data_IF_813131348815
#
_entry.id   IF_813131348815
#
_cell.length_a   1.000
_cell.length_b   1.000
_cell.length_c   1.000
_cell.angle_alpha   90.00
_cell.angle_beta   90.00
_cell.angle_gamma   90.00
#
_symmetry.space_group_name_H-M   'P 1'
#
loop_
_entity.id
_entity.type
_entity.pdbx_description
1 polymer ?
#
# COMPACT_ATOMS: atom_id res chain seq x y z
N UNK A 1 -19.71 -22.15 39.56
CA UNK A 1 -18.53 -21.74 39.49
C UNK A 1 -18.25 -20.94 38.15
N UNK A 2 -18.39 -19.74 38.38
CA UNK A 2 -18.13 -18.85 37.39
C UNK A 2 -16.48 -18.75 37.14
N UNK A 3 -16.03 -18.71 36.11
CA UNK A 3 -14.65 -18.71 35.45
C UNK A 3 -13.83 -17.45 36.05
N UNK A 4 -13.26 -16.90 36.72
CA UNK A 4 -12.71 -15.49 36.73
C UNK A 4 -11.61 -15.59 35.02
N UNK A 5 -12.32 -14.79 34.80
CA UNK A 5 -12.17 -14.09 33.72
C UNK A 5 -10.55 -13.18 33.48
N UNK A 6 -9.70 -13.51 33.59
CA UNK A 6 -8.20 -13.65 33.84
C UNK A 6 -7.75 -12.29 32.78
N UNK A 7 -8.57 -10.47 33.78
CA UNK A 7 -7.89 -9.67 33.22
C UNK A 7 -6.50 -9.95 32.48
N UNK A 8 -6.26 -10.07 31.17
CA UNK A 8 -5.14 -10.15 30.75
C UNK A 8 -4.60 -8.66 31.05
N UNK A 9 -3.33 -8.22 31.44
CA UNK A 9 -2.98 -7.30 32.09
C UNK A 9 -1.86 -6.47 30.73
N UNK A 10 -2.51 -5.49 29.90
CA UNK A 10 -1.28 -4.92 29.18
C UNK A 10 -0.23 -4.80 29.22
N UNK A 11 0.49 -5.09 27.99
CA UNK A 11 2.00 -5.47 28.14
C UNK A 11 2.46 -3.81 28.69
N UNK A 12 3.26 -3.65 29.09
CA UNK A 12 4.07 -2.72 29.50
C UNK A 12 5.32 -2.61 28.85
N UNK A 13 5.80 -1.07 28.48
CA UNK A 13 7.23 -0.94 27.41
C UNK A 13 8.27 0.09 28.22
N UNK A 14 9.08 -0.51 28.44
CA UNK A 14 10.42 0.58 28.00
C UNK A 14 11.15 1.06 26.90
N UNK A 15 10.74 1.92 26.31
CA UNK A 15 11.50 2.52 24.98
C UNK A 15 12.80 2.39 24.92
N UNK A 16 14.33 1.85 24.04
CA UNK A 16 15.09 2.51 23.85
C UNK A 16 15.87 2.98 22.89
N UNK A 17 16.31 4.03 22.85
CA UNK A 17 16.81 4.46 21.08
C UNK A 17 18.12 5.05 21.19
N UNK A 18 19.26 5.25 20.05
CA UNK A 18 19.98 5.57 19.63
C UNK A 18 19.97 6.41 19.09
N UNK A 19 20.22 8.11 19.44
CA UNK A 19 19.70 9.19 18.20
C UNK A 19 21.46 9.56 18.05
N UNK A 20 21.57 10.88 17.14
CA UNK A 20 22.84 11.43 16.89
C UNK A 20 23.16 12.10 18.45
N UNK A 21 24.63 12.20 18.31
CA UNK A 21 25.61 13.52 19.29
C UNK A 21 25.21 14.49 18.82
N UNK A 22 24.50 15.34 19.66
CA UNK A 22 24.53 16.91 19.58
C UNK A 22 23.12 17.17 19.47
N UNK A 23 21.64 16.03 19.76
CA UNK A 23 20.70 16.38 19.51
C UNK A 23 19.60 16.64 21.09
N UNK A 24 20.45 17.12 21.92
CA UNK A 24 19.57 17.73 22.92
C UNK A 24 18.52 18.38 22.75
N UNK A 25 18.96 19.32 21.58
CA UNK A 25 18.23 20.24 21.36
C UNK A 25 17.91 20.18 19.95
N UNK A 26 17.80 19.30 19.09
CA UNK A 26 17.34 19.79 18.00
C UNK A 26 16.27 18.61 17.74
N UNK A 27 15.38 19.51 17.37
CA UNK A 27 13.79 19.33 16.58
C UNK A 27 13.76 18.08 15.54
N UNK A 28 13.24 16.96 16.27
CA UNK A 28 13.66 15.54 15.31
C UNK A 28 13.79 14.58 16.36
N UNK A 29 14.58 14.61 17.61
CA UNK A 29 14.81 13.38 18.56
C UNK A 29 13.57 13.20 19.26
N UNK A 30 12.82 14.39 19.05
CA UNK A 30 11.37 13.89 20.49
C UNK A 30 10.17 13.48 19.16
N UNK A 31 10.66 14.06 18.36
CA UNK A 31 9.56 13.07 17.45
C UNK A 31 9.51 11.67 16.75
N UNK A 32 10.87 11.13 16.93
CA UNK A 32 11.12 9.80 16.90
C UNK A 32 10.53 9.11 17.68
N UNK A 33 10.83 9.67 19.24
CA UNK A 33 10.28 8.94 20.15
C UNK A 33 8.51 9.26 20.29
N UNK A 34 8.32 9.93 19.93
CA UNK A 34 6.99 10.66 19.91
C UNK A 34 5.90 9.68 19.27
N UNK A 35 6.44 9.37 17.77
CA UNK A 35 6.55 8.10 16.65
C UNK A 35 5.80 6.86 17.24
N UNK A 36 7.37 6.23 18.05
CA UNK A 36 7.11 5.04 18.47
C UNK A 36 6.56 4.90 20.04
N UNK A 37 6.07 5.95 20.57
CA UNK A 37 5.01 6.25 22.23
C UNK A 37 3.30 5.63 20.74
N UNK A 38 3.24 6.46 19.84
CA UNK A 38 1.87 6.44 19.65
C UNK A 38 1.59 4.53 18.38
N UNK A 39 2.75 4.33 18.25
CA UNK A 39 2.84 3.12 17.59
C UNK A 39 2.57 2.09 18.94
N UNK A 40 3.27 2.34 20.48
CA UNK A 40 2.75 1.51 21.35
C UNK A 40 1.28 1.64 21.67
N UNK A 41 1.03 2.82 22.05
CA UNK A 41 -0.80 3.43 21.94
C UNK A 41 -1.73 2.40 21.13
N UNK A 42 -1.07 2.26 19.67
CA UNK A 42 -2.10 1.43 18.52
C UNK A 42 -2.03 0.12 19.09
N UNK A 43 -0.38 -0.23 19.74
CA UNK A 43 -0.33 -1.42 19.93
C UNK A 43 -0.87 -1.94 21.35
N UNK A 44 -1.74 -1.05 22.02
CA UNK A 44 -2.52 -1.23 23.59
C UNK A 44 -0.97 -1.93 24.55
N UNK A 45 0.14 -1.09 23.70
CA UNK A 45 1.15 -1.73 24.68
C UNK A 45 1.49 -0.08 26.10
N UNK A 46 1.44 -0.21 27.34
CA UNK A 46 1.27 1.10 28.00
C UNK A 46 2.75 1.41 28.29
N UNK A 47 3.24 2.93 27.70
CA UNK A 47 4.40 3.26 27.64
C UNK A 47 4.88 3.40 29.10
N UNK A 48 6.30 3.21 29.41
CA UNK A 48 6.86 3.32 30.90
C UNK A 48 7.56 4.57 31.15
N UNK A 49 9.08 4.66 30.47
CA UNK A 49 9.79 4.98 30.52
C UNK A 49 10.71 4.98 29.12
N UNK A 50 11.92 6.03 29.04
CA UNK A 50 12.88 5.97 27.81
C UNK A 50 13.62 5.60 28.55
N UNK A 51 14.99 5.24 27.76
CA UNK A 51 16.20 5.25 27.99
C UNK A 51 16.79 5.31 26.42
N UNK A 52 17.36 6.51 26.46
CA UNK A 52 18.41 7.06 24.88
C UNK A 52 19.26 7.16 25.19
N UNK A 53 20.23 6.68 23.99
CA UNK A 53 21.85 7.13 23.91
C UNK A 53 22.13 7.86 22.82
N UNK A 54 22.56 8.85 23.07
CA UNK A 54 23.39 9.95 22.17
C UNK A 54 24.77 9.54 21.38
N UNK A 55 24.75 9.17 20.65
CA UNK A 55 25.79 8.50 19.73
C UNK A 55 25.57 8.32 18.28
N UNK A 56 26.58 8.54 17.27
CA UNK A 56 26.57 8.83 16.35
C UNK A 56 25.79 7.54 15.74
N UNK A 57 26.12 6.20 15.76
CA UNK A 57 25.78 4.87 15.71
C UNK A 57 25.75 4.04 17.06
N UNK A 58 24.83 2.96 16.38
CA UNK A 58 24.26 2.13 17.27
C UNK A 58 25.48 1.34 17.51
N UNK A 59 26.13 0.63 18.60
CA UNK A 59 27.01 -0.59 18.93
C UNK A 59 26.15 -2.10 18.14
N UNK A 60 27.43 -1.86 17.34
CA UNK A 60 27.30 -3.62 16.38
C UNK A 60 26.69 -4.85 16.65
N UNK A 61 26.63 -4.64 17.58
CA UNK A 61 26.99 -6.50 18.58
C UNK A 61 25.83 -5.71 20.03
N UNK A 62 25.88 -5.11 20.35
CA UNK A 62 24.48 -4.80 21.48
C UNK A 62 23.20 -3.40 21.45
N UNK A 63 23.73 -2.64 20.72
CA UNK A 63 22.94 -1.66 19.88
C UNK A 63 23.08 -0.38 20.69
N UNK A 64 23.35 -0.95 22.80
CA UNK A 64 23.87 -0.03 23.36
C UNK A 64 25.05 0.00 23.49
N UNK A 65 25.57 0.94 24.05
CA UNK A 65 26.51 0.24 25.02
C UNK A 65 26.76 -0.16 26.44
N UNK A 66 27.63 -0.27 26.90
CA UNK A 66 27.27 -1.08 28.38
C UNK A 66 26.77 -0.21 29.29
N UNK A 67 27.00 1.20 29.72
CA UNK A 67 26.67 1.59 30.61
C UNK A 67 24.76 1.61 30.21
N UNK A 68 25.04 2.61 29.18
CA UNK A 68 23.00 2.08 28.85
C UNK A 68 22.39 1.15 28.72
N UNK A 69 23.30 0.02 28.38
CA UNK A 69 22.21 -1.38 28.71
C UNK A 69 22.06 -1.92 30.32
N UNK A 70 22.92 -1.20 31.30
CA UNK A 70 22.59 -1.31 32.77
C UNK A 70 21.18 -0.41 32.92
N UNK A 71 21.35 0.68 32.34
CA UNK A 71 20.20 1.82 32.80
C UNK A 71 19.18 1.25 32.23
N UNK A 72 19.00 0.47 31.46
CA UNK A 72 17.75 0.04 30.03
C UNK A 72 17.30 -1.40 31.49
N UNK A 73 18.30 -2.02 31.62
CA UNK A 73 17.86 -3.29 32.82
C UNK A 73 17.21 -2.36 34.35
N UNK A 74 17.86 -1.49 34.76
CA UNK A 74 17.73 -0.90 36.01
C UNK A 74 16.27 -0.59 35.55
N UNK A 75 15.99 0.19 34.82
CA UNK A 75 14.71 1.05 34.16
C UNK A 75 13.58 0.00 33.93
N UNK A 76 13.83 -1.08 33.35
CA UNK A 76 12.85 -2.55 33.17
C UNK A 76 12.43 -3.20 34.48
N UNK A 77 13.56 -3.04 35.44
CA UNK A 77 12.95 -4.33 37.05
C UNK A 77 12.38 -2.96 37.87
N UNK A 78 12.73 -1.39 37.78
CA UNK A 78 11.98 -0.38 38.25
C UNK A 78 10.97 -0.07 38.23
N UNK A 79 10.64 -0.43 37.04
CA UNK A 79 9.14 -0.29 36.24
C UNK A 79 8.60 -1.13 36.31
N UNK A 80 8.63 -2.55 36.29
CA UNK A 80 8.01 -3.74 36.53
C UNK A 80 7.51 -3.81 34.80
N UNK A 81 8.20 -3.25 33.56
CA UNK A 81 7.90 -3.19 32.27
C UNK A 81 8.20 -4.99 31.66
N UNK A 82 7.34 -5.16 31.19
CA UNK A 82 7.01 -6.64 30.91
C UNK A 82 7.99 -6.74 29.06
N UNK A 83 7.88 -6.23 28.49
CA UNK A 83 8.61 -5.90 27.24
C UNK A 83 9.82 -4.55 27.04
N UNK A 84 10.64 -4.51 26.39
CA UNK A 84 11.35 -3.21 26.07
C UNK A 84 11.24 -2.84 24.66
N UNK A 85 11.36 -1.61 23.82
CA UNK A 85 10.69 -1.58 22.58
C UNK A 85 12.18 -0.86 21.94
N UNK A 86 12.66 -1.02 20.84
CA UNK A 86 13.65 -0.28 19.90
C UNK A 86 13.08 0.47 19.28
N UNK A 87 13.50 2.17 19.14
CA UNK A 87 13.27 2.99 17.94
C UNK A 87 13.54 2.01 16.28
N UNK A 88 14.64 1.94 16.13
CA UNK A 88 14.84 1.11 15.31
C UNK A 88 15.05 -0.14 14.92
N UNK A 89 14.86 -1.14 13.78
CA UNK A 89 15.02 -2.36 13.85
C UNK A 89 16.75 -3.02 14.41
N UNK A 90 16.60 -3.75 15.01
CA UNK A 90 17.75 -5.07 15.52
C UNK A 90 18.05 -6.03 14.56
N UNK A 91 19.62 -5.96 14.73
CA UNK A 91 19.91 -7.38 13.94
C UNK A 91 19.80 -8.40 14.83
N UNK A 92 19.49 -9.78 14.79
CA UNK A 92 19.33 -11.07 15.84
C UNK A 92 20.39 -11.14 17.06
N UNK A 93 21.55 -10.84 16.49
CA UNK A 93 22.64 -10.52 17.53
C UNK A 93 22.19 -9.71 18.45
N UNK A 94 21.77 -8.25 18.23
CA UNK A 94 21.36 -7.18 19.16
C UNK A 94 20.47 -7.14 19.93
N UNK A 95 19.14 -8.36 18.96
CA UNK A 95 18.05 -8.81 20.22
C UNK A 95 18.91 -9.98 20.96
N UNK A 96 19.53 -10.73 20.61
CA UNK A 96 19.39 -11.80 22.00
C UNK A 96 20.89 -10.73 22.87
N UNK A 97 21.63 -9.77 22.71
CA UNK A 97 22.61 -9.28 23.28
C UNK A 97 21.41 -8.32 24.58
N UNK A 98 20.66 -7.49 23.86
CA UNK A 98 19.07 -6.95 25.23
C UNK A 98 18.61 -7.85 25.36
N UNK A 99 18.14 -9.01 24.99
CA UNK A 99 17.25 -10.46 25.70
C UNK A 99 17.93 -10.70 27.00
N UNK A 100 19.62 -11.22 26.78
CA UNK A 100 20.26 -11.04 27.80
C UNK A 100 20.29 -10.41 29.41
N UNK A 101 20.30 -9.26 28.97
CA UNK A 101 20.40 -8.19 29.20
C UNK A 101 18.87 -8.02 30.70
N UNK A 102 18.20 -7.81 29.67
CA UNK A 102 16.73 -7.34 30.17
C UNK A 102 15.87 -8.62 31.39
N UNK A 103 16.31 -9.88 30.56
CA UNK A 103 15.03 -10.97 31.09
C UNK A 103 13.68 -10.14 30.56
N UNK A 104 13.63 -9.52 29.80
CA UNK A 104 12.39 -9.61 29.13
C UNK A 104 12.28 -9.36 27.52
N UNK A 105 10.70 -9.57 26.82
CA UNK A 105 11.19 -9.76 25.20
C UNK A 105 11.16 -8.51 24.92
N UNK A 106 11.66 -8.41 24.04
CA UNK A 106 12.59 -7.13 23.03
C UNK A 106 12.03 -7.08 21.63
N UNK A 107 11.04 -6.33 21.38
CA UNK A 107 10.56 -5.72 19.94
C UNK A 107 11.51 -4.58 19.73
N UNK A 108 11.75 -4.83 18.02
CA UNK A 108 11.99 -3.46 17.46
C UNK A 108 10.87 -2.76 16.34
N UNK A 109 11.28 -1.75 15.86
CA UNK A 109 10.79 -0.93 15.30
C UNK A 109 9.59 -1.64 14.46
N UNK A 110 10.12 -2.48 13.47
CA UNK A 110 9.17 -3.74 12.57
C UNK A 110 8.16 -4.47 13.43
N UNK A 111 8.45 -5.46 14.35
CA UNK A 111 7.98 -6.15 14.80
C UNK A 111 6.90 -5.50 15.76
N UNK A 112 6.81 -4.03 16.02
CA UNK A 112 5.74 -2.99 16.79
C UNK A 112 5.01 -2.66 15.64
N UNK A 113 5.16 -2.48 14.70
CA UNK A 113 3.73 -2.14 13.49
C UNK A 113 3.64 -3.64 13.12
N UNK A 114 4.40 -4.69 12.78
CA UNK A 114 3.81 -5.85 12.68
C UNK A 114 2.33 -6.19 13.81
N UNK A 115 2.83 -5.66 14.61
CA UNK A 115 1.88 -6.27 15.84
C UNK A 115 0.33 -5.21 16.10
N UNK A 116 0.64 -3.68 15.45
CA UNK A 116 0.02 -3.04 15.28
C UNK A 116 -1.14 -3.45 14.24
N UNK A 117 -0.49 -3.89 13.07
CA UNK A 117 -1.13 -4.10 12.00
C UNK A 117 -2.31 -5.74 11.89
N UNK A 118 -1.76 -6.60 12.79
CA UNK A 118 -2.45 -7.66 13.71
C UNK A 118 -3.97 -7.60 13.91
N UNK A 119 -3.79 -6.20 14.80
CA UNK A 119 -4.36 -5.80 15.63
C UNK A 119 -5.15 -4.95 14.90
N UNK A 120 -5.53 -4.66 13.59
CA UNK A 120 -6.38 -3.37 12.41
C UNK A 120 -6.47 -4.31 11.28
N UNK A 121 -6.00 -5.82 11.12
CA UNK A 121 -6.39 -6.31 10.04
C UNK A 121 -7.64 -7.27 10.40
N UNK A 122 -8.78 -6.87 9.62
CA UNK A 122 -10.24 -7.27 9.92
C UNK A 122 -10.61 -7.94 8.80
N UNK A 123 -10.31 -7.85 7.53
CA UNK A 123 -10.25 -8.75 6.23
C UNK A 123 -9.24 -9.62 6.32
N UNK A 124 -10.40 -10.86 5.92
CA UNK A 124 -9.55 -12.36 5.49
C UNK A 124 -8.04 -11.71 4.56
N UNK A 125 -8.34 -11.22 4.11
CA UNK A 125 -6.85 -11.13 3.10
C UNK A 125 -5.87 -9.63 3.41
N UNK A 126 -6.15 -9.08 4.50
CA UNK A 126 -5.56 -8.35 5.66
C UNK A 126 -4.75 -9.17 6.54
N UNK A 127 -5.72 -9.83 6.96
CA UNK A 127 -5.17 -11.17 7.87
C UNK A 127 -4.11 -12.04 7.74
N UNK A 128 -4.25 -12.49 5.98
CA UNK A 128 -2.96 -13.20 5.85
C UNK A 128 -1.94 -12.14 4.81
N UNK A 129 -1.81 -11.44 4.80
CA UNK A 129 -1.07 -10.87 4.45
C UNK A 129 -0.26 -10.12 5.86
N UNK A 130 -0.49 -9.78 6.22
CA UNK A 130 -0.39 -9.25 8.18
C UNK A 130 0.78 -10.94 9.03
N UNK A 131 -0.03 -11.92 8.68
CA UNK A 131 0.65 -13.01 8.45
C UNK A 131 1.78 -13.54 7.83
N UNK A 132 1.57 -13.14 6.49
CA UNK A 132 2.83 -13.54 5.80
C UNK A 132 4.38 -12.52 6.45
N UNK A 133 3.86 -11.55 6.56
CA UNK A 133 4.93 -10.52 6.83
C UNK A 133 5.04 -11.12 8.39
N UNK A 134 4.78 -11.28 9.26
CA UNK A 134 5.35 -11.87 10.21
C UNK A 134 6.27 -13.14 10.09
N UNK A 135 5.77 -14.46 9.61
CA UNK A 135 6.42 -15.02 9.00
C UNK A 135 7.35 -14.73 8.54
N UNK A 136 7.69 -13.89 7.27
CA UNK A 136 9.10 -13.83 7.02
C UNK A 136 9.97 -12.46 7.30
N UNK A 137 9.32 -12.13 8.55
CA UNK A 137 10.28 -11.39 9.55
C UNK A 137 10.73 -12.52 10.59
N UNK A 138 9.83 -13.34 10.91
CA UNK A 138 10.53 -14.36 11.72
C UNK A 138 11.36 -14.95 10.88
N UNK A 139 11.32 -15.94 9.84
CA UNK A 139 12.58 -16.54 9.03
C UNK A 139 13.80 -16.04 8.78
N UNK A 140 14.26 -14.69 8.91
CA UNK A 140 14.94 -13.53 9.30
C UNK A 140 15.74 -13.56 10.13
N UNK A 141 14.97 -13.76 11.57
CA UNK A 141 15.46 -13.47 12.55
C UNK A 141 16.03 -14.68 13.32
N UNK A 142 15.09 -15.76 13.08
CA UNK A 142 15.77 -17.07 12.82
C UNK A 142 17.46 -17.46 11.85
N UNK A 143 17.65 -16.97 11.14
CA UNK A 143 18.80 -17.34 10.24
C UNK A 143 20.11 -16.89 11.22
N UNK A 144 19.89 -15.39 11.87
CA UNK A 144 20.80 -14.72 12.71
C UNK A 144 20.94 -15.61 13.97
N UNK A 145 20.14 -16.55 14.59
CA UNK A 145 20.21 -17.69 15.76
C UNK A 145 20.59 -18.54 15.48
N UNK A 146 20.61 -19.07 14.07
CA UNK A 146 21.58 -20.10 13.84
C UNK A 146 23.22 -19.18 13.90
N UNK A 147 23.69 -18.37 13.62
CA UNK A 147 25.26 -18.03 13.32
C UNK A 147 25.59 -17.79 14.90
N UNK A 148 24.73 -17.10 15.67
CA UNK A 148 25.08 -16.77 16.82
C UNK A 148 25.05 -18.50 17.72
N UNK A 149 24.27 -18.89 17.53
CA UNK A 149 24.72 -20.75 17.87
C UNK A 149 25.73 -21.43 17.72
N UNK A 150 26.45 -20.87 16.49
CA UNK A 150 27.36 -21.87 15.79
C UNK A 150 28.72 -21.00 16.63
N UNK A 151 28.43 -19.51 16.63
CA UNK A 151 29.75 -19.15 17.03
C UNK A 151 29.95 -19.58 18.57
N UNK A 152 29.24 -19.63 19.20
CA UNK A 152 29.05 -20.00 20.86
C UNK A 152 29.49 -21.21 21.12
N UNK A 153 29.23 -21.90 19.67
CA UNK A 153 29.63 -23.64 19.72
C UNK A 153 30.82 -23.66 19.08
N UNK A 154 31.89 -23.09 19.09
CA UNK A 154 33.02 -23.16 18.09
C UNK A 154 34.23 -23.80 19.07
N UNK A 155 33.57 -25.37 19.12
CA UNK A 155 34.40 -26.63 19.46
C UNK A 155 34.44 -27.36 18.66
N UNK A 156 35.51 -27.95 17.63
CA UNK A 156 35.62 -28.82 16.42
C UNK A 156 34.52 -30.20 16.91
N UNK A 157 33.74 -30.06 15.73
CA UNK A 157 33.10 -31.19 15.16
C UNK A 157 31.91 -31.72 15.86
N UNK A 158 30.77 -30.52 15.69
CA UNK A 158 29.30 -31.39 15.95
C UNK A 158 28.40 -30.50 15.95
N UNK A 159 27.45 -31.20 14.48
CA UNK A 159 26.84 -30.87 13.74
C UNK A 159 25.67 -31.40 15.14
N UNK A 160 25.16 -30.75 16.09
CA UNK A 160 24.48 -30.72 17.08
C UNK A 160 23.25 -30.63 16.67
N UNK A 161 22.58 -31.38 17.55
CA UNK A 161 20.73 -31.66 17.28
C UNK A 161 20.13 -30.38 17.53
N UNK A 162 20.61 -29.25 17.64
CA UNK A 162 20.02 -27.92 17.43
C UNK A 162 20.09 -27.78 16.17
N UNK A 163 21.00 -27.95 15.22
CA UNK A 163 21.09 -27.06 13.80
C UNK A 163 20.46 -28.15 13.33
N UNK A 164 19.53 -29.18 13.59
CA UNK A 164 18.53 -29.92 12.41
C UNK A 164 17.73 -29.26 12.89
N UNK A 165 17.08 -28.93 14.53
CA UNK A 165 15.52 -28.22 14.97
C UNK A 165 15.47 -26.89 14.55
N UNK A 166 16.87 -26.36 14.37
CA UNK A 166 16.41 -24.85 13.38
C UNK A 166 16.02 -24.82 12.34
N UNK A 167 16.94 -25.63 11.33
CA UNK A 167 16.82 -26.42 10.37
C UNK A 167 15.35 -26.89 9.57
N UNK A 168 14.70 -28.04 10.30
CA UNK A 168 13.45 -28.37 10.14
C UNK A 168 12.49 -26.90 10.63
N UNK A 169 12.54 -26.15 11.32
CA UNK A 169 11.75 -25.75 12.15
C UNK A 169 11.46 -23.80 10.82
N UNK A 170 12.82 -23.77 10.59
CA UNK A 170 12.91 -22.76 8.95
C UNK A 170 12.16 -23.66 7.79
N UNK A 171 12.35 -25.00 7.78
CA UNK A 171 11.66 -25.58 6.28
C UNK A 171 10.27 -24.68 6.84
N UNK A 172 9.43 -25.53 7.61
CA UNK A 172 8.24 -25.53 7.91
C UNK A 172 7.69 -24.27 8.22
N UNK A 173 8.48 -23.22 8.61
CA UNK A 173 7.94 -21.33 8.14
C UNK A 173 7.88 -21.22 6.42
N UNK A 174 9.07 -21.60 6.06
CA UNK A 174 9.19 -21.59 4.33
C UNK A 174 7.71 -22.37 4.00
N UNK A 175 7.62 -23.20 4.27
CA UNK A 175 6.07 -23.92 3.17
C UNK A 175 5.03 -23.06 4.23
N UNK A 176 4.85 -22.78 5.34
CA UNK A 176 3.39 -21.55 4.97
C UNK A 176 3.68 -20.43 4.59
N UNK A 177 5.04 -19.68 4.53
CA UNK A 177 4.99 -18.36 4.26
C UNK A 177 4.72 -19.18 1.87
N UNK A 178 5.10 -20.10 1.69
CA UNK A 178 4.71 -20.36 0.23
C UNK A 178 3.03 -20.85 -0.22
N UNK A 179 2.05 -21.45 1.27
CA UNK A 179 1.03 -21.58 1.18
C UNK A 179 0.05 -20.56 1.27
N UNK A 180 0.70 -19.74 2.14
CA UNK A 180 0.14 -18.24 2.37
C UNK A 180 -0.02 -17.06 0.70
N UNK A 181 1.33 -16.98 0.21
CA UNK A 181 1.21 -16.39 -0.98
C UNK A 181 0.63 -17.16 -2.14
N UNK A 182 0.41 -18.43 -1.80
CA UNK A 182 -0.22 -19.12 -3.21
C UNK A 182 -2.21 -18.62 -3.07
N UNK A 183 -2.44 -18.24 -1.59
CA UNK A 183 -3.37 -18.15 -1.13
C UNK A 183 -4.07 -17.03 -1.34
N UNK A 184 -2.93 -16.10 -1.35
CA UNK A 184 -3.16 -14.14 -1.31
C UNK A 184 -3.32 -14.28 -3.03
N UNK A 185 -2.54 -14.98 -3.43
CA UNK A 185 -2.69 -14.77 -5.16
C UNK A 185 -3.65 -15.22 -5.59
N UNK A 186 -4.49 -16.20 -5.32
CA UNK A 186 -5.75 -16.71 -5.70
C UNK A 186 -6.84 -15.45 -5.40
N UNK A 187 -6.83 -14.78 -4.49
CA UNK A 187 -7.36 -13.78 -4.03
C UNK A 187 -7.24 -12.69 -4.77
N UNK A 188 -6.51 -12.03 -5.39
CA UNK A 188 -5.99 -11.24 -5.90
C UNK A 188 -6.11 -11.17 -7.38
N UNK A 189 -6.45 -12.59 -7.83
CA UNK A 189 -7.13 -13.43 -9.16
C UNK A 189 -8.24 -12.96 -9.61
N UNK A 190 -9.18 -12.96 -8.47
CA UNK A 190 -10.36 -13.29 -7.95
C UNK A 190 -10.88 -11.21 -8.15
N UNK A 191 -10.01 -10.62 -7.63
CA UNK A 191 -10.24 -9.43 -7.54
C UNK A 191 -9.87 -8.57 -9.07
N UNK A 192 -8.98 -8.92 -9.46
CA UNK A 192 -8.36 -8.28 -10.65
C UNK A 192 -9.42 -9.03 -12.08
N UNK A 193 -10.71 -9.72 -11.90
CA UNK A 193 -11.66 -10.03 -12.75
C UNK A 193 -12.66 -9.01 -12.32
N UNK A 194 -12.88 -8.85 -11.13
CA UNK A 194 -14.00 -8.01 -10.66
C UNK A 194 -13.88 -6.54 -10.84
N UNK A 195 -12.57 -6.12 -10.76
CA UNK A 195 -11.75 -4.96 -10.87
C UNK A 195 -12.58 -4.64 -12.57
N UNK A 196 -11.80 -5.53 -13.61
CA UNK A 196 -11.60 -5.43 -14.85
C UNK A 196 -13.63 -4.89 -15.51
N UNK A 197 -14.08 -5.14 -14.62
CA UNK A 197 -15.86 -5.00 -14.42
C UNK A 197 -15.90 -3.70 -13.99
N UNK A 198 -15.02 -3.07 -13.35
CA UNK A 198 -15.19 -1.88 -12.79
C UNK A 198 -14.83 -0.58 -13.38
N UNK A 199 -13.35 -0.89 -14.08
CA UNK A 199 -12.68 -0.11 -14.96
C UNK A 199 -13.41 -0.31 -16.55
N UNK A 200 -14.30 -0.82 -16.98
CA UNK A 200 -15.59 -0.65 -17.93
C UNK A 200 -16.36 0.48 -17.60
N UNK A 201 -16.15 0.74 -16.18
CA UNK A 201 -17.19 1.84 -15.60
C UNK A 201 -16.38 3.50 -15.56
N UNK A 202 -16.89 4.24 -16.28
CA UNK A 202 -15.62 5.38 -16.78
C UNK A 202 -15.98 6.78 -15.44
N UNK A 203 -16.51 5.62 -13.90
CA UNK A 203 -16.19 6.33 -13.04
C UNK A 203 -14.99 6.79 -12.32
N UNK A 204 -14.48 7.88 -12.33
CA UNK A 204 -13.06 8.55 -12.00
C UNK A 204 -12.56 7.98 -10.26
N UNK A 205 -11.47 6.80 -10.39
CA UNK A 205 -11.22 6.51 -8.96
C UNK A 205 -10.36 7.36 -8.41
N UNK A 206 -10.07 7.82 -7.16
CA UNK A 206 -9.55 8.63 -6.62
C UNK A 206 -8.72 7.89 -5.67
N UNK A 207 -7.34 7.66 -5.19
CA UNK A 207 -6.65 6.87 -4.00
C UNK A 207 -6.46 8.16 -3.11
N UNK A 208 -6.58 8.02 -2.09
CA UNK A 208 -6.39 8.96 -0.92
C UNK A 208 -4.59 8.11 -0.14
N UNK A 209 -3.56 8.98 -0.18
CA UNK A 209 -2.50 8.66 0.04
C UNK A 209 -1.82 9.44 1.40
N UNK A 210 -1.28 9.16 2.05
CA UNK A 210 -0.42 10.29 2.95
C UNK A 210 0.08 9.54 4.63
N UNK A 211 0.68 10.48 5.33
CA UNK A 211 0.97 9.96 6.45
C UNK A 211 0.44 9.29 7.48
N UNK A 212 0.68 8.69 8.19
CA UNK A 212 -0.44 8.03 9.70
C UNK A 212 -1.04 9.26 10.35
N UNK A 213 -2.32 9.07 11.12
CA UNK A 213 -3.23 10.26 11.25
C UNK A 213 -3.05 11.73 10.72
N UNK A 214 -2.81 11.36 9.49
CA UNK A 214 -3.24 13.19 8.58
C UNK A 214 -4.32 13.21 8.39
N UNK A 215 -5.50 12.09 8.64
CA UNK A 215 -6.99 12.50 8.65
C UNK A 215 -7.45 11.79 7.43
N UNK A 216 -6.92 10.76 6.25
CA UNK A 216 -7.18 10.42 5.49
C UNK A 216 -8.68 9.83 5.58
N UNK A 217 -8.90 9.02 6.54
CA UNK A 217 -10.35 8.10 6.81
C UNK A 217 -11.57 9.32 7.48
N UNK A 218 -10.92 10.32 8.53
CA UNK A 218 -12.04 11.34 8.14
C UNK A 218 -12.09 12.42 6.91
N UNK A 219 -11.23 12.31 6.18
CA UNK A 219 -11.49 13.07 4.80
C UNK A 219 -12.56 12.27 3.77
N UNK A 220 -12.23 10.90 4.12
CA UNK A 220 -13.28 9.72 3.39
C UNK A 220 -14.77 10.26 3.63
N UNK A 221 -14.59 10.25 5.18
CA UNK A 221 -16.21 10.26 5.65
C UNK A 221 -16.58 11.31 5.54
N UNK A 222 -16.07 12.45 5.51
CA UNK A 222 -16.45 13.82 5.12
C UNK A 222 -16.91 13.87 3.54
N UNK A 223 -16.35 13.86 2.72
CA UNK A 223 -16.92 13.92 1.45
C UNK A 223 -17.32 12.92 0.97
N UNK A 224 -17.88 11.58 1.63
CA UNK A 224 -18.62 10.44 0.98
C UNK A 224 -19.89 10.59 1.92
N UNK A 225 -20.16 11.74 3.31
CA UNK A 225 -21.04 11.19 4.24
C UNK A 225 -20.61 9.37 4.82
N UNK A 226 -19.95 8.95 4.71
CA UNK A 226 -19.67 7.57 5.43
C UNK A 226 -19.48 7.27 7.14
N UNK A 227 -19.79 6.50 7.70
CA UNK A 227 -19.22 6.57 8.52
C UNK A 227 -18.53 5.06 9.06
N UNK A 228 -16.74 5.20 8.24
CA UNK A 228 -15.85 4.34 8.44
C UNK A 228 -15.31 4.69 9.76
N UNK A 229 -14.89 4.04 10.88
CA UNK A 229 -14.10 4.18 11.95
C UNK A 229 -13.32 5.11 11.96
N UNK A 230 -12.98 5.74 12.94
CA UNK A 230 -11.78 6.87 12.98
C UNK A 230 -11.87 7.19 13.96
N UNK A 231 -9.85 6.45 14.26
CA UNK A 231 -9.55 6.61 15.91
C UNK A 231 -8.13 7.67 15.65
N UNK A 232 -7.93 8.34 16.83
CA UNK A 232 -6.79 8.81 17.11
C UNK A 232 -5.50 7.94 17.12
N UNK A 233 -5.03 6.96 15.82
CA UNK A 233 -4.02 6.03 16.40
C UNK A 233 -3.50 5.51 14.77
N UNK A 234 -2.36 5.34 15.14
CA UNK A 234 -1.76 4.91 13.97
C UNK A 234 -2.50 3.49 13.32
N UNK A 235 -2.31 3.48 11.74
CA UNK A 235 -2.53 2.67 11.35
C UNK A 235 -4.02 1.78 11.16
N UNK A 236 -5.25 2.64 11.71
CA UNK A 236 -6.44 2.60 12.11
C UNK A 236 -7.16 1.87 10.56
N UNK A 237 -7.01 2.56 9.86
CA UNK A 237 -6.95 1.79 7.97
C UNK A 237 -5.74 1.00 7.82
N UNK A 238 -6.64 -0.70 7.60
CA UNK A 238 -5.02 -1.33 6.75
C UNK A 238 -5.70 -1.63 5.45
N UNK A 239 -7.30 -2.01 5.89
CA UNK A 239 -7.74 -2.67 4.20
C UNK A 239 -8.25 -1.71 3.69
N UNK A 240 -8.16 -1.36 2.17
CA UNK A 240 -8.68 -0.48 1.31
C UNK A 240 -10.31 -0.26 1.49
N UNK A 241 -10.98 0.62 2.02
CA UNK A 241 -12.27 1.25 2.13
C UNK A 241 -12.23 2.12 1.39
N UNK A 242 -13.25 1.52 0.01
CA UNK A 242 -13.80 2.43 -1.08
C UNK A 242 -15.02 2.95 -0.98
N UNK A 243 -15.37 4.59 -1.32
CA UNK A 243 -16.89 4.58 -0.95
C UNK A 243 -16.81 5.75 -2.55
N UNK A 244 -18.22 5.30 -2.83
CA UNK A 244 -18.86 6.82 -3.88
C UNK A 244 -19.17 7.69 -3.29
N UNK A 245 -19.07 8.95 -3.84
CA UNK A 245 -20.03 10.39 -3.37
C UNK A 245 -20.21 10.64 -5.15
N UNK A 246 -21.51 11.68 -4.90
CA UNK A 246 -21.89 12.34 -6.11
C UNK A 246 -21.27 13.80 -6.11
N UNK A 247 -20.65 14.17 -7.17
CA UNK A 247 -20.78 15.95 -7.38
C UNK A 247 -20.71 16.69 -8.95
N UNK A 248 -21.69 17.83 -9.30
CA UNK A 248 -22.21 18.09 -10.36
C UNK A 248 -22.11 16.64 -11.03
N UNK A 249 -23.37 15.75 -10.59
CA UNK A 249 -24.08 15.03 -11.63
C UNK A 249 -23.13 13.80 -12.45
N UNK A 250 -22.09 14.07 -11.48
CA UNK A 250 -20.68 12.62 -11.40
C UNK A 250 -20.83 11.81 -10.50
N UNK A 251 -20.14 10.73 -10.73
CA UNK A 251 -19.95 9.78 -9.51
C UNK A 251 -18.35 9.70 -9.35
N UNK A 252 -17.75 9.73 -8.53
CA UNK A 252 -16.68 9.57 -8.30
C UNK A 252 -16.20 8.07 -7.18
N UNK A 253 -15.24 7.37 -7.24
CA UNK A 253 -14.89 6.45 -6.13
C UNK A 253 -14.20 7.26 -5.13
N UNK A 254 -13.73 7.32 -4.19
CA UNK A 254 -12.88 7.43 -3.28
C UNK A 254 -12.40 6.55 -2.48
N UNK A 255 -10.95 6.29 -2.38
CA UNK A 255 -10.55 5.02 -1.44
C UNK A 255 -9.35 5.13 -0.55
N UNK A 256 -10.08 4.85 0.81
CA UNK A 256 -8.90 5.07 1.72
C UNK A 256 -7.86 4.16 1.79
N UNK A 257 -6.60 4.20 1.93
CA UNK A 257 -5.57 3.42 1.70
C UNK A 257 -4.60 3.35 3.25
N UNK A 258 -3.92 2.21 3.44
CA UNK A 258 -2.81 2.02 4.64
C UNK A 258 -2.09 3.54 5.06
N UNK A 259 -2.09 4.29 5.51
CA UNK A 259 -1.18 5.17 5.98
C UNK A 259 0.47 4.87 6.19
N UNK A 260 1.29 5.90 5.59
CA UNK A 260 2.42 5.40 5.68
C UNK A 260 3.36 5.98 6.98
N UNK A 261 4.39 5.43 7.30
CA UNK A 261 5.25 5.94 8.38
C UNK A 261 6.75 5.72 8.03
N UNK A 262 7.65 6.44 8.88
CA UNK A 262 9.07 6.84 8.90
C UNK A 262 9.55 4.68 8.65
N UNK A 263 10.45 4.99 8.24
CA UNK A 263 11.48 3.65 8.15
C UNK A 263 10.55 2.14 7.94
N UNK A 264 9.09 2.46 7.05
CA UNK A 264 8.56 1.69 6.51
C UNK A 264 9.76 0.29 6.31
N UNK A 265 9.30 -0.81 6.89
CA UNK A 265 10.28 -1.98 6.33
C UNK A 265 9.66 -2.38 4.66
N UNK A 266 10.55 -2.67 4.04
CA UNK A 266 10.40 -3.07 2.54
C UNK A 266 9.49 -4.38 2.18
N UNK A 267 9.83 -5.18 3.36
CA UNK A 267 8.89 -6.54 3.46
C UNK A 267 7.56 -6.43 4.01
N UNK A 268 7.15 -5.39 4.48
CA UNK A 268 5.78 -5.18 4.85
C UNK A 268 5.13 -3.89 3.83
N UNK A 269 6.25 -3.31 2.98
CA UNK A 269 5.27 -2.83 1.03
C UNK A 269 5.10 -3.65 0.34
N UNK A 270 6.07 -5.13 0.53
CA UNK A 270 5.53 -5.84 -0.52
C UNK A 270 4.40 -6.73 -0.14
N UNK A 271 3.99 -6.95 1.60
CA UNK A 271 3.31 -7.79 1.66
C UNK A 271 1.64 -6.80 1.71
N UNK A 272 2.11 -5.32 1.96
CA UNK A 272 0.53 -4.76 1.47
C UNK A 272 0.64 -4.63 -0.20
N UNK A 273 1.38 -5.00 -0.89
CA UNK A 273 1.24 -4.61 -2.31
C UNK A 273 0.05 -4.86 -2.75
N UNK A 274 -0.63 -5.12 -2.60
CA UNK A 274 -2.13 -5.62 -3.10
C UNK A 274 -3.27 -4.64 -2.42
N UNK A 275 -2.80 -4.28 -1.16
CA UNK A 275 -3.71 -2.91 -0.92
C UNK A 275 -3.18 -1.46 -1.16
N UNK A 276 -2.30 -1.43 -1.55
CA UNK A 276 -1.35 -0.49 -1.94
C UNK A 276 -1.81 -0.59 -3.89
N UNK A 277 -2.23 -1.21 -4.02
CA UNK A 277 -2.70 -1.57 -5.62
C UNK A 277 -3.13 -0.37 -6.06
N UNK A 278 -4.94 -0.64 -5.10
CA UNK A 278 -5.86 0.41 -5.42
C UNK A 278 -5.39 2.07 -5.64
N UNK A 279 -4.06 2.58 -5.12
CA UNK A 279 -2.87 3.91 -5.33
C UNK A 279 -2.21 3.62 -7.04
N UNK A 280 -2.14 2.48 -7.31
CA UNK A 280 -1.16 2.75 -8.56
C UNK A 280 -2.53 2.49 -9.86
N UNK A 281 -4.01 1.76 -9.37
CA UNK A 281 -4.85 2.04 -10.40
C UNK A 281 -5.59 3.38 -10.33
N UNK A 282 -5.30 3.97 -9.60
CA UNK A 282 -6.51 5.47 -8.97
C UNK A 282 -6.11 6.40 -10.04
N UNK A 283 -6.90 6.97 -10.99
CA UNK A 283 -6.68 8.08 -12.01
C UNK A 283 -6.19 9.21 -11.48
N UNK A 284 -6.38 9.61 -10.40
CA UNK A 284 -5.66 11.00 -9.31
C UNK A 284 -5.07 9.95 -7.82
N UNK A 285 -4.04 11.04 -7.28
CA UNK A 285 -3.59 9.94 -5.89
C UNK A 285 -3.67 11.46 -5.16
N UNK A 286 -4.53 11.72 -4.05
CA UNK A 286 -4.79 12.85 -3.00
C UNK A 286 -3.88 12.49 -1.66
N UNK A 287 -2.44 13.33 -1.80
CA UNK A 287 -1.49 13.10 -0.50
C UNK A 287 -1.90 14.25 0.53
N UNK A 288 -2.50 13.63 1.11
CA UNK A 288 -3.07 14.38 2.62
C UNK A 288 -1.65 14.48 3.69
N UNK A 289 -1.23 15.85 3.84
CA UNK A 289 -0.46 16.46 4.58
C UNK A 289 -1.41 16.86 5.74
N UNK A 290 -0.38 16.94 6.91
CA UNK A 290 -1.08 17.76 8.41
C UNK A 290 -0.80 18.66 8.26
N UNK A 291 -1.55 19.80 8.25
CA UNK A 291 -0.81 21.56 8.39
C UNK A 291 -0.30 21.68 9.84
N UNK A 292 -1.40 21.24 10.75
CA UNK A 292 -0.32 21.70 11.91
C UNK A 292 1.19 21.57 12.31
N UNK A 293 1.56 21.18 11.67
CA UNK A 293 2.83 20.26 11.90
C UNK A 293 3.77 21.50 11.17
N UNK A 294 5.30 20.95 11.72
CA UNK A 294 5.83 21.78 11.55
C UNK A 294 6.68 22.19 10.05
N UNK A 295 6.81 22.98 9.82
CA UNK A 295 7.88 23.10 7.77
C UNK A 295 8.06 21.90 7.33
N UNK A 296 9.44 21.67 8.30
CA UNK A 296 10.21 20.36 8.19
C UNK A 296 9.60 19.47 8.19
N UNK A 297 8.44 19.04 9.10
CA UNK A 297 8.22 17.56 9.74
C UNK A 297 7.42 17.17 8.53
N UNK A 298 6.76 18.38 8.18
CA UNK A 298 5.85 18.04 6.48
C UNK A 298 6.58 17.59 5.63
N UNK A 299 7.74 18.36 5.14
CA UNK A 299 8.40 18.08 3.98
C UNK A 299 8.92 16.49 4.07
N UNK A 300 9.41 16.35 5.27
CA UNK A 300 10.15 15.07 5.59
C UNK A 300 9.24 13.91 5.69
N UNK A 301 7.36 14.26 6.06
CA UNK A 301 6.65 13.40 6.00
C UNK A 301 6.16 12.73 4.62
N UNK A 302 6.54 13.99 3.94
CA UNK A 302 5.66 14.16 2.21
C UNK A 302 7.12 13.30 1.46
N UNK A 303 8.18 13.73 1.73
CA UNK A 303 9.36 12.52 0.76
C UNK A 303 9.29 11.36 1.97
N UNK A 304 8.61 10.93 2.65
CA UNK A 304 8.37 9.60 2.90
C UNK A 304 6.82 9.11 2.59
N UNK A 305 5.91 9.46 1.68
CA UNK A 305 5.01 9.32 0.87
C UNK A 305 5.44 9.00 -0.09
N UNK A 306 6.06 10.23 -0.60
CA UNK A 306 6.31 10.04 -2.28
C UNK A 306 7.50 9.19 -2.48
N UNK A 307 8.38 8.48 -1.61
CA UNK A 307 9.25 7.47 -1.86
C UNK A 307 8.03 5.97 -1.59
N UNK A 308 7.40 5.89 -1.13
CA UNK A 308 6.64 4.36 -0.95
C UNK A 308 5.62 4.49 -2.61
N UNK A 309 5.02 5.87 -3.21
CA UNK A 309 4.47 5.76 -3.84
C UNK A 309 5.34 5.75 -5.55
N UNK A 310 6.37 6.02 -5.47
CA UNK A 310 7.52 5.59 -6.28
C UNK A 310 7.75 3.97 -6.11
N UNK A 311 8.10 3.70 -5.00
CA UNK A 311 8.45 2.01 -4.52
C UNK A 311 7.49 1.21 -5.08
N UNK A 312 5.80 1.44 -5.17
CA UNK A 312 5.02 0.89 -5.91
C UNK A 312 4.92 0.93 -7.19
N UNK A 313 4.89 1.89 -7.83
CA UNK A 313 5.03 2.03 -9.27
C UNK A 313 3.74 2.92 -9.50
N UNK A 314 3.38 3.73 -8.54
CA UNK A 314 2.08 4.86 -8.57
C UNK A 314 2.79 5.73 -9.35
N UNK A 315 2.37 6.25 -10.67
CA UNK A 315 2.50 6.96 -12.10
C UNK A 315 0.97 7.88 -12.12
N UNK A 316 -0.23 7.53 -11.22
CA UNK A 316 -0.89 8.93 -10.99
C UNK A 316 -0.65 10.25 -10.64
N UNK A 317 -1.11 10.81 -11.24
CA UNK A 317 -0.85 12.51 -10.60
C UNK A 317 -1.76 12.37 -9.22
N UNK A 318 -0.52 13.55 -8.67
CA UNK A 318 -0.80 14.14 -7.39
C UNK A 318 -1.49 15.31 -7.28
N UNK A 319 -2.45 15.08 -6.13
CA UNK A 319 -3.00 16.76 -6.02
C UNK A 319 -2.90 16.71 -4.16
N UNK A 320 -2.10 17.57 -3.69
CA UNK A 320 -1.77 17.62 -2.16
C UNK A 320 -2.70 18.48 -1.57
N UNK A 321 -2.60 17.63 -0.63
CA UNK A 321 -4.22 18.31 0.63
C UNK A 321 -3.89 18.50 1.62
N UNK A 322 -3.83 19.90 2.08
CA UNK A 322 -3.25 20.41 3.83
C UNK A 322 -4.40 19.85 4.66
N UNK A 323 -4.56 18.90 5.38
CA UNK A 323 -5.94 18.83 6.32
C UNK A 323 -5.18 19.49 7.59
N UNK A 324 -6.63 19.56 8.25
CA UNK A 324 -5.96 19.57 9.70
C UNK A 324 -6.20 21.66 10.26
N UNK A 325 -6.55 21.95 8.95
CA UNK A 325 -6.49 23.28 9.12
C UNK A 325 -6.96 24.39 10.24
N UNK A 326 -7.59 23.68 10.89
CA UNK A 326 -8.89 24.26 12.26
C UNK A 326 -7.38 24.16 13.14
N UNK A 327 -6.24 23.09 13.37
CA UNK A 327 -5.18 23.32 13.98
C UNK A 327 -4.43 24.48 14.13
N UNK A 328 -4.53 25.13 12.78
CA UNK A 328 -3.48 26.17 12.62
C UNK A 328 -3.71 27.34 12.85
N UNK A 329 -3.63 28.18 14.33
CA UNK A 329 -3.54 28.61 14.70
C UNK A 329 -3.00 29.90 14.35
N UNK A 330 -1.92 30.05 13.98
CA UNK A 330 -0.76 31.25 13.65
C UNK A 330 -1.43 31.63 12.00
N UNK A 331 -2.31 32.69 11.34
CA UNK A 331 -2.15 32.84 10.47
C UNK A 331 -1.04 33.23 9.31
N UNK A 332 0.69 33.20 9.56
CA UNK A 332 1.56 33.50 9.18
C UNK A 332 2.19 31.93 8.60
N UNK A 333 2.09 31.17 9.63
CA UNK A 333 2.12 29.61 9.13
C UNK A 333 1.14 29.20 7.69
N UNK A 334 -0.17 29.16 7.81
CA UNK A 334 -0.86 29.45 6.83
C UNK A 334 -0.98 30.26 5.49
N UNK A 335 -0.46 31.12 5.29
CA UNK A 335 0.00 32.04 4.61
C UNK A 335 1.11 31.41 3.84
N UNK A 336 2.27 31.24 4.78
CA UNK A 336 3.69 30.28 3.79
C UNK A 336 3.12 29.11 3.29
N UNK A 337 2.81 28.38 4.00
CA UNK A 337 2.51 26.78 3.53
C UNK A 337 1.39 27.04 2.03
N UNK A 338 0.30 28.15 1.76
CA UNK A 338 -0.06 28.52 0.78
C UNK A 338 0.94 29.11 -0.38
N UNK A 339 1.52 29.84 0.12
CA UNK A 339 2.52 30.52 -0.73
C UNK A 339 3.59 29.38 -1.40
N UNK A 340 3.69 28.37 -0.35
CA UNK A 340 5.34 26.99 -0.84
C UNK A 340 4.40 25.76 -1.35
N UNK A 341 3.24 26.35 -1.24
CA UNK A 341 1.85 24.80 -2.03
C UNK A 341 1.02 25.92 -3.06
N UNK A 342 1.39 26.58 -4.16
CA UNK A 342 0.19 27.00 -4.41
C UNK A 342 -1.00 26.84 -4.97
N UNK A 343 -0.56 25.23 -5.39
CA UNK A 343 -1.82 24.52 -6.07
C UNK A 343 -2.80 23.33 -5.40
N UNK A 344 -1.89 23.62 -4.25
CA UNK A 344 -2.33 22.71 -2.94
C UNK A 344 -4.13 23.07 -2.64
N UNK A 345 -4.88 21.79 -2.24
CA UNK A 345 -6.22 22.18 -1.44
C UNK A 345 -6.32 22.14 0.43
N UNK A 346 -6.75 23.05 0.52
CA UNK A 346 -6.88 23.24 2.16
C UNK A 346 -7.40 23.22 2.77
N UNK A 347 -7.84 22.11 3.45
CA UNK A 347 -9.22 21.81 4.46
C UNK A 347 -9.16 21.22 6.00
N UNK A 348 -10.31 21.67 6.31
CA UNK A 348 -10.37 20.80 7.96
C UNK A 348 -11.64 19.98 7.56
N UNK A 349 -10.89 18.73 7.34
CA UNK A 349 -11.87 16.90 7.49
C UNK A 349 -12.54 16.64 8.89
N UNK A 350 -12.53 17.74 10.03
CA UNK A 350 -12.90 17.68 10.93
C UNK A 350 -14.68 18.45 10.97
N UNK A 351 -13.85 20.00 10.40
CA UNK A 351 -15.10 20.94 10.64
C UNK A 351 -15.65 21.13 9.36
N UNK A 352 -15.33 20.62 8.31
CA UNK A 352 -16.04 20.47 6.83
C UNK A 352 -15.57 21.57 6.13
N UNK A 353 -14.46 22.05 6.62
CA UNK A 353 -13.88 23.83 5.65
C UNK A 353 -12.90 22.94 4.58
N UNK A 354 -13.66 24.04 3.50
CA UNK A 354 -12.30 23.66 2.29
C UNK A 354 -12.66 22.26 1.64
N UNK A 355 -14.04 21.63 1.78
CA UNK A 355 -14.21 19.93 0.90
C UNK A 355 -15.04 20.91 -0.59
N UNK A 356 -15.37 21.64 0.12
CA UNK A 356 -16.48 22.54 -1.62
C UNK A 356 -15.26 22.50 -2.50
N UNK A 357 -14.15 23.27 -2.53
CA UNK A 357 -13.38 23.39 -3.24
C UNK A 357 -12.43 22.54 -3.89
N UNK A 358 -12.25 21.40 -2.40
CA UNK A 358 -11.76 20.15 -3.20
C UNK A 358 -12.39 19.42 -4.16
N UNK A 359 -13.76 19.42 -4.40
CA UNK A 359 -14.40 18.64 -4.81
C UNK A 359 -14.77 19.87 -6.36
N UNK A 360 -14.67 21.05 -6.25
CA UNK A 360 -14.42 21.61 -7.07
C UNK A 360 -13.34 21.39 -8.41
N UNK A 361 -11.79 21.25 -7.33
CA UNK A 361 -10.50 20.98 -7.96
C UNK A 361 -10.45 19.79 -8.53
N UNK A 362 -11.25 18.40 -7.84
CA UNK A 362 -11.37 17.45 -8.75
C UNK A 362 -12.02 17.09 -9.94
N UNK A 363 -13.06 17.68 -9.92
CA UNK A 363 -13.80 17.97 -11.02
C UNK A 363 -13.28 18.65 -11.98
N UNK A 364 -12.54 20.09 -11.65
CA UNK A 364 -11.53 20.57 -12.94
C UNK A 364 -10.53 19.56 -13.52
N UNK A 365 -10.18 18.53 -12.27
CA UNK A 365 -9.23 18.11 -12.88
C UNK A 365 -9.52 17.17 -14.02
N UNK A 366 -10.41 16.67 -12.98
CA UNK A 366 -11.24 15.46 -14.51
C UNK A 366 -11.80 15.75 -15.73
N UNK A 367 -12.10 17.31 -15.79
CA UNK A 367 -13.02 17.81 -16.50
C UNK A 367 -11.66 18.13 -17.48
N UNK A 368 -10.18 18.14 -17.68
CA UNK A 368 -9.16 18.74 -18.07
C UNK A 368 -8.84 17.57 -18.93
N UNK A 369 -9.22 16.44 -18.49
CA UNK A 369 -8.89 15.45 -19.01
C UNK A 369 -10.16 14.78 -19.88
N UNK A 370 -11.42 15.48 -20.12
CA UNK A 370 -12.17 15.09 -21.22
C UNK A 370 -12.11 15.38 -22.38
N UNK A 371 -12.34 15.06 -23.30
CA UNK A 371 -11.99 15.34 -25.04
C UNK A 371 -14.03 15.75 -25.38
N UNK A 372 -14.38 16.68 -25.56
CA UNK A 372 -15.39 17.00 -26.71
C UNK A 372 -15.19 16.43 -27.64
N UNK A 373 -16.66 15.48 -28.09
CA UNK A 373 -16.86 14.94 -29.20
C UNK A 373 -18.29 14.80 -30.06
N UNK A 374 -18.13 15.33 -30.67
CA UNK A 374 -19.78 15.56 -31.67
C UNK A 374 -19.91 14.08 -32.61
N UNK A 375 -21.12 13.09 -32.08
CA UNK A 375 -20.99 11.88 -32.82
C UNK A 375 -22.66 12.18 -33.61
N UNK A 376 -22.78 11.32 -34.61
CA UNK A 376 -23.87 11.20 -35.73
C UNK A 376 -24.11 9.80 -35.32
N UNK A 377 -25.42 9.37 -34.57
CA UNK A 377 -25.24 8.10 -34.40
C UNK A 377 -27.01 7.98 -35.44
N UNK A 378 -26.94 6.74 -35.99
CA UNK A 378 -27.66 6.50 -37.12
C UNK A 378 -29.22 6.33 -35.70
N UNK A 379 -30.43 6.32 -35.70
CA UNK A 379 -31.35 6.00 -35.30
C UNK A 379 -31.39 4.52 -34.95
N UNK A 380 -30.80 3.28 -35.59
CA UNK A 380 -30.90 2.11 -36.02
C UNK A 380 -29.96 2.09 -34.46
N UNK A 381 -28.88 2.76 -33.88
CA UNK A 381 -28.08 2.35 -33.29
C UNK A 381 -28.14 2.92 -31.80
N UNK A 382 -29.22 2.30 -31.07
CA UNK A 382 -29.48 3.13 -30.31
C UNK A 382 -29.38 2.38 -28.68
N UNK A 383 -29.13 1.27 -28.82
CA UNK A 383 -28.18 0.82 -27.65
C UNK A 383 -26.85 1.40 -27.57
N UNK A 384 -25.99 1.93 -28.75
CA UNK A 384 -24.62 2.95 -28.56
C UNK A 384 -24.48 3.69 -27.73
N UNK A 385 -25.96 4.49 -28.37
CA UNK A 385 -25.97 5.85 -27.92
C UNK A 385 -26.48 5.98 -26.29
N UNK A 386 -26.91 4.76 -25.77
CA UNK A 386 -28.05 4.80 -24.37
C UNK A 386 -26.63 4.23 -23.61
N UNK A 387 -25.72 3.63 -24.39
CA UNK A 387 -24.49 3.55 -23.33
C UNK A 387 -23.91 4.62 -23.17
N UNK A 388 -23.19 5.43 -24.36
CA UNK A 388 -22.94 6.59 -23.74
C UNK A 388 -23.59 7.80 -23.10
N UNK A 389 -24.82 7.71 -23.49
CA UNK A 389 -25.45 8.73 -21.94
C UNK A 389 -24.99 8.42 -20.52
N UNK A 390 -24.37 7.28 -20.08
CA UNK A 390 -23.91 6.51 -18.87
C UNK A 390 -22.75 6.88 -18.49
N UNK A 391 -21.93 7.26 -19.62
CA UNK A 391 -20.18 7.81 -19.16
C UNK A 391 -19.99 8.83 -20.01
N UNK A 392 -21.04 9.55 -20.62
CA UNK A 392 -20.81 10.97 -20.93
C UNK A 392 -20.89 12.14 -20.07
N UNK A 393 -20.43 13.25 -19.78
CA UNK A 393 -20.36 14.31 -19.50
C UNK A 393 -21.08 15.25 -20.42
N UNK A 394 -21.85 16.45 -19.64
CA UNK A 394 -22.57 17.18 -20.40
C UNK A 394 -23.18 17.06 -22.06
N UNK A 395 -23.88 16.48 -22.11
CA UNK A 395 -24.24 15.43 -23.18
C UNK A 395 -25.87 16.62 -23.49
N UNK A 396 -25.74 17.24 -25.15
CA UNK A 396 -26.71 17.25 -25.79
C UNK A 396 -26.91 16.35 -26.83
N UNK A 397 -28.37 16.55 -27.18
CA UNK A 397 -29.12 15.51 -28.36
C UNK A 397 -29.50 16.52 -29.38
N UNK A 398 -29.28 16.28 -30.68
CA UNK A 398 -29.99 17.01 -31.84
C UNK A 398 -30.42 15.90 -32.87
N UNK A 399 -31.90 16.17 -32.88
CA UNK A 399 -32.30 15.16 -33.71
C UNK A 399 -32.54 15.63 -34.95
N UNK A 400 -31.19 14.97 -36.18
CA UNK A 400 -31.19 15.10 -37.59
C UNK A 400 -32.04 14.02 -38.80
N UNK A 401 -32.54 14.15 -39.51
CA UNK A 401 -32.99 13.22 -40.66
C UNK A 401 -32.10 11.51 -40.88
N UNK A 402 -30.78 12.27 -40.25
CA UNK A 402 -29.77 11.42 -40.77
C UNK A 402 -29.38 10.51 -39.32
N UNK A 403 -30.12 11.08 -38.03
CA UNK A 403 -29.75 9.81 -36.90
C UNK A 403 -29.79 11.26 -35.78
N UNK A 404 -29.07 10.84 -34.68
CA UNK A 404 -28.98 11.64 -33.43
C UNK A 404 -27.79 12.33 -33.34
N UNK A 405 -27.74 13.68 -33.36
CA UNK A 405 -25.92 14.04 -32.79
C UNK A 405 -26.04 14.56 -31.66
N UNK A 406 -24.85 13.98 -30.89
CA UNK A 406 -24.82 13.82 -29.49
C UNK A 406 -23.55 14.47 -29.06
N UNK A 407 -23.28 15.89 -28.64
CA UNK A 407 -22.33 16.55 -28.31
C UNK A 407 -22.20 16.11 -26.75
N UNK A 408 -21.14 15.83 -26.53
CA UNK A 408 -20.84 15.29 -25.00
C UNK A 408 -19.18 15.19 -24.96
N UNK A 409 -19.06 15.26 -23.51
CA UNK A 409 -17.33 15.26 -23.38
C UNK A 409 -17.20 14.08 -22.69
N UNK A 410 -16.23 13.47 -23.28
CA UNK A 410 -15.32 11.93 -22.52
C UNK A 410 -14.54 11.56 -22.38
N UNK A 411 -13.88 10.73 -21.33
CA UNK A 411 -12.63 10.15 -21.24
C UNK A 411 -11.49 9.75 -22.59
N UNK A 412 -10.57 10.39 -23.35
CA UNK A 412 -10.06 10.21 -24.29
C UNK A 412 -10.26 8.85 -24.42
N UNK A 413 -9.90 7.45 -23.90
CA UNK A 413 -9.77 6.48 -24.37
C UNK A 413 -11.69 6.12 -24.25
N UNK A 414 -12.58 6.20 -24.06
CA UNK A 414 -13.80 6.22 -24.24
C UNK A 414 -14.17 7.09 -25.62
N UNK A 415 -13.64 8.36 -26.19
CA UNK A 415 -13.54 8.92 -27.48
C UNK A 415 -13.28 8.25 -28.63
N UNK A 416 -12.09 7.56 -27.90
CA UNK A 416 -11.67 6.35 -29.32
C UNK A 416 -12.69 5.23 -29.75
N UNK A 417 -12.90 4.84 -28.89
CA UNK A 417 -14.50 3.52 -29.00
C UNK A 417 -15.37 4.13 -29.89
N UNK A 418 -16.11 5.17 -29.41
CA UNK A 418 -16.84 6.46 -30.59
C UNK A 418 -16.24 7.14 -31.90
N UNK A 419 -14.88 7.21 -32.12
CA UNK A 419 -14.43 7.56 -33.16
C UNK A 419 -15.01 7.12 -34.38
N UNK A 420 -15.83 6.03 -34.76
CA UNK A 420 -16.67 5.62 -35.80
C UNK A 420 -18.57 6.58 -35.66
N UNK A 421 -18.39 7.30 -34.81
CA UNK A 421 -19.68 7.79 -35.31
C UNK A 421 -19.24 9.68 -35.08
N UNK A 422 -17.93 10.34 -35.33
CA UNK A 422 -17.86 11.42 -35.10
C UNK A 422 -18.54 12.20 -36.99
N UNK A 423 -19.54 13.28 -36.46
CA UNK A 423 -19.54 13.63 -37.02
C UNK A 423 -19.08 14.36 -37.94
N UNK A 424 -17.39 14.60 -37.93
CA UNK A 424 -16.47 15.18 -38.26
C UNK A 424 -16.19 13.95 -39.74
N UNK A 425 -15.96 13.14 -39.60
CA UNK A 425 -16.01 12.17 -40.79
C UNK A 425 -16.90 11.45 -41.50
N UNK A 426 -18.39 11.54 -41.01
CA UNK A 426 -19.64 11.29 -41.91
C UNK A 426 -20.19 12.36 -42.97
N UNK A 427 -20.38 12.54 -43.81
CA UNK A 427 -21.52 11.68 -44.60
C UNK A 427 -21.06 10.84 -45.61
N UNK A 428 -20.01 10.70 -46.52
CA UNK A 428 -20.03 9.57 -47.65
C UNK A 428 -19.24 8.25 -47.35
N UNK A 429 -19.24 8.10 -46.39
CA UNK A 429 -18.90 6.38 -45.99
C UNK A 429 -19.67 5.57 -45.27
N UNK A 430 -20.58 5.10 -44.92
CA UNK A 430 -21.06 4.33 -44.34
C UNK A 430 -21.08 3.32 -45.61
N UNK A 431 -20.84 2.16 -44.82
CA UNK A 431 -20.14 1.06 -45.63
C UNK A 431 -21.82 0.57 -45.74
N UNK A 432 -22.16 -0.19 -46.70
CA UNK A 432 -23.42 -0.52 -46.74
C UNK A 432 -23.59 -1.94 -45.85
N UNK A 433 -24.66 -2.15 -45.43
CA UNK A 433 -25.11 -3.39 -44.64
C UNK A 433 -24.40 -4.91 -45.20
N UNK A 434 -24.13 -4.67 -46.56
CA UNK A 434 -22.95 -5.62 -46.83
C UNK A 434 -21.70 -5.99 -46.47
N UNK A 435 -21.26 -4.66 -46.94
CA UNK A 435 -19.86 -4.06 -46.70
C UNK A 435 -19.69 -3.94 -45.55
N UNK A 436 -20.36 -3.68 -44.57
CA UNK A 436 -19.86 -3.75 -43.18
C UNK A 436 -19.78 -5.78 -42.33
N UNK A 437 -20.52 -6.46 -43.47
CA UNK A 437 -20.20 -7.82 -43.08
C UNK A 437 -19.10 -8.35 -43.95
N UNK A 438 -18.98 -7.89 -44.83
CA UNK A 438 -17.39 -8.03 -45.50
C UNK A 438 -16.32 -7.82 -44.82
N UNK A 439 -16.22 -6.61 -44.58
CA UNK A 439 -15.21 -5.55 -43.09
C UNK A 439 -15.24 -6.36 -41.91
N UNK A 440 -16.49 -7.26 -41.55
CA UNK A 440 -16.30 -7.80 -40.62
C UNK A 440 -16.09 -9.58 -40.35
N UNK A 441 -15.57 -10.04 -41.84
CA UNK A 441 -15.56 -11.56 -41.79
C UNK A 441 -13.86 -11.24 -42.42
N UNK A 442 -13.64 -9.96 -43.35
CA UNK A 442 -11.76 -9.65 -43.71
C UNK A 442 -11.46 -9.73 -42.12
N UNK A 443 -11.48 -8.86 -41.28
CA UNK A 443 -11.20 -8.98 -39.83
C UNK A 443 -11.31 -9.99 -39.02
N UNK A 444 -12.33 -10.91 -39.09
CA UNK A 444 -12.16 -12.35 -38.86
C UNK A 444 -11.07 -13.03 -39.14
N UNK A 445 -10.55 -12.98 -40.13
CA UNK A 445 -9.97 -14.05 -41.49
C UNK A 445 -8.89 -12.99 -41.05
N UNK A 446 -8.54 -11.97 -40.84
CA UNK A 446 -7.04 -11.16 -40.35
C UNK A 446 -6.76 -11.77 -39.10
N UNK A 447 -7.67 -11.86 -38.27
CA UNK A 447 -7.46 -12.25 -36.69
C UNK A 447 -7.03 -13.85 -36.31
N UNK A 448 -7.60 -14.95 -37.61
CA UNK A 448 -7.18 -16.07 -37.52
C UNK A 448 -5.88 -16.41 -37.99
N UNK A 449 -5.59 -15.71 -38.93
CA UNK A 449 -4.02 -15.36 -39.64
C UNK A 449 -3.10 -15.21 -38.96
N UNK A 450 -2.92 -14.33 -37.64
CA UNK A 450 -2.29 -14.04 -36.66
C UNK A 450 -2.41 -15.25 -36.11
N UNK A 451 -3.04 -16.05 -35.70
CA UNK A 451 -2.75 -17.24 -34.73
C UNK A 451 -2.27 -18.22 -35.00
N UNK A 452 -2.18 -18.33 -36.30
CA UNK A 452 -1.79 -19.58 -36.96
C UNK A 452 -0.48 -20.11 -37.90
N UNK A 453 0.80 -18.93 -37.35
CA UNK A 453 1.90 -19.41 -38.07
C UNK A 453 3.10 -18.77 -36.99
N UNK A 454 3.49 -19.92 -35.86
CA UNK A 454 4.58 -20.44 -35.23
C UNK A 454 5.09 -21.80 -36.07
N UNK A 455 6.38 -21.68 -36.58
CA UNK A 455 6.96 -22.85 -37.51
C UNK A 455 7.38 -23.75 -36.47
N UNK A 456 6.81 -24.61 -36.03
CA UNK A 456 7.33 -25.76 -35.81
C UNK A 456 8.58 -26.05 -36.09
N UNK A 457 9.74 -26.23 -35.81
CA UNK A 457 11.08 -27.08 -35.58
C UNK A 457 10.59 -28.95 -35.75
N UNK A 458 9.97 -29.31 -36.67
CA UNK A 458 10.58 -30.56 -36.57
C UNK A 458 11.86 -31.25 -36.66
N UNK A 459 12.62 -31.37 -35.48
CA UNK A 459 13.34 -32.33 -35.48
C UNK A 459 12.75 -34.02 -35.19
N UNK A 460 13.28 -34.64 -36.53
CA UNK A 460 13.00 -36.27 -36.57
C UNK A 460 13.88 -36.76 -35.83
N UNK A 461 13.86 -37.14 -34.41
CA UNK A 461 14.82 -38.33 -33.68
C UNK A 461 14.14 -40.04 -34.13
N UNK A 462 14.43 -40.42 -34.95
CA UNK A 462 14.31 -41.58 -35.17
C UNK A 462 14.90 -42.80 -34.15
N UNK A 463 13.68 -43.82 -33.64
CA UNK A 463 14.87 -44.49 -32.80
C UNK A 463 15.70 -45.37 -33.45
N UNK A 464 17.16 -45.81 -32.94
CA UNK A 464 18.10 -46.66 -33.52
C UNK A 464 17.73 -48.21 -32.12
N UNK A 465 17.39 -49.02 -32.86
CA UNK A 465 17.53 -50.47 -31.76
C UNK A 465 18.84 -50.58 -32.34
N UNK A 466 19.37 -51.61 -31.45
CA UNK A 466 20.14 -52.98 -31.20
C UNK A 466 21.54 -51.82 -31.15
N UNK A 467 21.83 -52.74 -29.57
CA UNK A 467 23.11 -54.11 -29.70
C UNK A 467 23.47 -53.45 -28.28
N UNK A 468 23.35 -55.08 -27.56
CA UNK A 468 24.36 -55.74 -26.80
C UNK A 468 25.37 -55.12 -25.49
N UNK A 469 25.16 -55.23 -24.24
CA UNK A 469 26.25 -55.62 -23.40
C UNK A 469 27.27 -56.48 -24.25
N UNK A 470 28.40 -56.25 -23.48
CA UNK A 470 28.85 -57.35 -21.93
C UNK A 470 29.82 -56.50 -21.00
N UNK A 471 29.74 -56.91 -19.87
CA UNK A 471 31.16 -57.51 -18.88
C UNK A 471 31.90 -56.30 -18.65
N UNK A 472 32.35 -55.96 -17.21
CA UNK A 472 32.91 -56.73 -16.32
C UNK A 472 33.97 -55.84 -15.62
N UNK A 473 33.94 -55.87 -14.41
CA UNK A 473 35.35 -55.64 -13.34
C UNK A 473 36.15 -54.79 -13.10
N UNK A 474 35.92 -54.05 -11.70
CA UNK A 474 37.37 -54.63 -11.12
C UNK A 474 37.39 -53.00 -10.15
N UNK A 475 37.47 -53.05 -9.36
CA UNK A 475 38.35 -52.87 -7.73
C UNK A 475 39.09 -51.53 -8.07
N UNK A 476 38.86 -50.53 -6.96
CA UNK A 476 39.40 -50.27 -5.93
C UNK A 476 38.49 -48.93 -5.16
#
# INVERSE_FOLDING_TARGET
MVGESTAVVPPRAVVFAVLPGGAVNEPGAEEHLAEIKELLRSADIAWLADVVQHRDRPDPHSYLGSGKMAELKSAVKDSGATVTVCEDDLSPGQVAAVLDAVDVDVLDRTELILTVFSRHAHSLEGTLQVHLAQLEYELTRMRGKGLIMSRLGAGVDMRGPGETKLEVDRRVVRRRIQTLKQRIERMAKTRRTQRARRLSSSVPLIALAGYTNAGKSTLLNALTDAHVSVADRLFETLDPTSRAFRFRDRDYVLTDTVGFIRKLPHQLVDAFASTLEETTLADVVLVIADASLEAAEIAAREETVADVLDMIGSHAPRLEVFNKVDLVTDPGKRARLEALYPEAVFVSAADREGLETLKERLAEFFDRSLRSVRLLFPYADGAARSRLRGIASDLREEHTPEGVIVEARLPAAEAARYARYDAAVAPNAMPTPSEARVAAEALSEASAQVTGEIPGRDDELQPREGAASPDAEGAA
#
